data_IF_339853234704
#
_entry.id   IF_339853234704
#
_cell.length_a   1.000
_cell.length_b   1.000
_cell.length_c   1.000
_cell.angle_alpha   90.00
_cell.angle_beta   90.00
_cell.angle_gamma   90.00
#
_symmetry.space_group_name_H-M   'P 1'
#
loop_
_entity.id
_entity.type
_entity.pdbx_description
1 polymer ?
#
# COMPACT_ATOMS: atom_id res chain seq x y z
N UNK A 1 9.65 1.13 16.53
CA UNK A 1 8.21 0.73 16.33
C UNK A 1 7.85 -0.13 17.86
N UNK A 2 7.21 0.32 18.37
CA UNK A 2 6.28 0.08 19.74
C UNK A 2 5.39 -1.11 19.04
N UNK A 3 5.19 -1.80 20.44
CA UNK A 3 4.23 -3.15 19.63
C UNK A 3 2.68 -2.49 19.67
N UNK A 4 1.49 -2.50 18.58
CA UNK A 4 0.50 -1.98 18.39
C UNK A 4 0.65 -0.62 18.00
N UNK A 5 2.03 -0.01 17.40
CA UNK A 5 1.54 0.72 16.19
C UNK A 5 1.28 0.49 15.24
N UNK A 6 0.51 0.85 14.17
CA UNK A 6 0.09 0.18 12.75
C UNK A 6 0.85 2.09 12.17
N UNK A 7 1.49 0.98 11.19
CA UNK A 7 2.10 2.47 10.19
C UNK A 7 1.61 2.92 9.70
N UNK A 8 1.78 4.35 8.75
CA UNK A 8 0.98 4.85 8.12
C UNK A 8 1.85 5.01 6.86
N UNK A 9 1.53 4.85 5.46
CA UNK A 9 2.02 5.69 4.48
C UNK A 9 1.07 6.08 3.63
N UNK A 10 1.33 7.34 2.56
CA UNK A 10 0.66 7.73 1.84
C UNK A 10 1.57 7.57 0.32
N UNK A 11 0.48 7.17 -0.55
CA UNK A 11 1.17 7.11 -1.99
C UNK A 11 0.89 8.69 -2.89
N UNK A 12 1.91 8.82 -3.28
CA UNK A 12 1.66 10.13 -3.88
C UNK A 12 0.94 10.13 -5.18
N UNK A 13 0.51 8.82 -5.65
CA UNK A 13 0.26 8.76 -7.49
C UNK A 13 1.26 8.31 -8.30
N UNK A 14 2.19 8.06 -8.24
CA UNK A 14 3.45 7.54 -8.90
C UNK A 14 3.85 6.57 -8.86
N UNK A 15 4.31 6.00 -10.40
CA UNK A 15 4.08 4.42 -10.68
C UNK A 15 5.86 4.35 -10.58
N UNK A 16 5.80 2.85 -10.64
CA UNK A 16 7.63 2.40 -10.32
C UNK A 16 8.55 3.14 -10.85
N UNK A 17 8.14 3.98 -12.45
CA UNK A 17 9.28 4.77 -13.16
C UNK A 17 8.89 6.29 -13.17
N UNK A 18 8.29 6.41 -11.64
CA UNK A 18 8.55 8.06 -11.34
C UNK A 18 7.41 9.16 -11.92
N UNK A 19 6.49 8.23 -12.83
CA UNK A 19 5.18 8.67 -13.82
C UNK A 19 4.15 9.14 -12.79
N UNK A 20 3.43 9.99 -13.15
CA UNK A 20 2.24 10.46 -12.66
C UNK A 20 1.01 9.24 -13.26
N UNK A 21 0.74 8.54 -12.58
CA UNK A 21 -0.95 7.59 -12.79
C UNK A 21 -1.95 8.21 -13.29
N UNK A 22 -2.64 8.02 -14.07
CA UNK A 22 -4.19 8.34 -14.28
C UNK A 22 -5.08 8.85 -13.14
N UNK A 23 -5.75 9.40 -13.34
CA UNK A 23 -7.04 9.55 -12.66
C UNK A 23 -8.19 8.32 -12.34
N UNK A 24 -7.89 7.85 -11.12
CA UNK A 24 -8.74 5.85 -11.45
C UNK A 24 -8.59 5.57 -9.80
N UNK A 25 -9.41 4.37 -10.06
CA UNK A 25 -9.28 3.15 -8.57
C UNK A 25 -8.55 2.26 -9.00
N UNK A 26 -7.47 2.47 -7.72
CA UNK A 26 -6.33 1.66 -7.48
C UNK A 26 -6.99 0.33 -6.59
N UNK A 27 -6.31 -0.40 -7.17
CA UNK A 27 -5.71 -1.63 -5.77
C UNK A 27 -4.38 -1.87 -5.03
N UNK A 28 -4.75 -1.39 -3.85
CA UNK A 28 -3.59 -1.84 -2.77
C UNK A 28 -3.45 -3.23 -2.24
N UNK A 29 -2.26 -3.82 -2.17
CA UNK A 29 -2.15 -4.51 -1.37
C UNK A 29 -1.35 -4.91 -0.77
N UNK A 30 -1.15 -5.06 1.03
CA UNK A 30 -0.23 -5.35 1.62
C UNK A 30 0.01 -6.98 1.92
N UNK A 31 1.33 -7.06 2.11
CA UNK A 31 1.92 -8.34 2.31
C UNK A 31 2.90 -8.35 3.22
N UNK A 32 2.12 -8.66 4.42
CA UNK A 32 3.67 -9.12 5.80
C UNK A 32 3.60 -10.52 6.21
N UNK A 33 5.15 -10.35 5.98
CA UNK A 33 6.05 -12.24 6.45
C UNK A 33 6.40 -11.81 7.60
N UNK A 34 6.25 -12.11 8.43
CA UNK A 34 6.99 -12.42 9.93
C UNK A 34 8.38 -13.11 9.79
N UNK A 35 8.75 -14.46 8.69
CA UNK A 35 9.88 -14.61 8.36
C UNK A 35 9.75 -16.49 8.82
N UNK A 36 8.65 -16.54 9.70
CA UNK A 36 8.10 -18.21 10.17
C UNK A 36 6.96 -18.72 9.15
N UNK A 37 6.93 -18.46 7.99
CA UNK A 37 5.98 -19.25 7.17
C UNK A 37 4.78 -18.37 7.16
N UNK A 38 4.50 -17.33 8.31
CA UNK A 38 2.97 -17.26 8.28
C UNK A 38 2.91 -15.72 7.78
N UNK A 39 1.87 -15.68 6.70
CA UNK A 39 1.46 -14.22 6.00
C UNK A 39 0.37 -14.00 6.20
N UNK A 40 0.15 -12.73 6.08
CA UNK A 40 -1.06 -11.93 6.40
C UNK A 40 -1.24 -10.89 4.97
N UNK A 41 -2.40 -10.77 4.88
CA UNK A 41 -2.45 -10.21 3.46
C UNK A 41 -3.85 -8.69 3.94
N UNK A 42 -3.54 -7.95 3.47
CA UNK A 42 -5.00 -6.88 3.12
C UNK A 42 -5.23 -5.75 1.87
N UNK A 43 -6.02 -6.02 1.29
CA UNK A 43 -6.58 -5.32 0.25
C UNK A 43 -7.43 -3.94 0.50
N UNK A 44 -7.18 -3.15 -0.13
CA UNK A 44 -7.86 -1.96 0.27
C UNK A 44 -7.42 -0.98 -1.24
N UNK A 45 -8.93 -0.71 -1.48
CA UNK A 45 -8.96 0.48 -2.52
C UNK A 45 -8.60 2.00 -2.46
N UNK A 46 -7.96 2.23 -3.15
CA UNK A 46 -7.28 3.72 -3.37
C UNK A 46 -7.95 4.89 -4.64
N UNK A 47 -8.70 5.93 -4.69
CA UNK A 47 -9.40 6.43 -5.33
C UNK A 47 -7.97 7.77 -5.25
N UNK A 48 -7.73 8.17 -7.02
CA UNK A 48 -6.83 8.76 -7.15
C UNK A 48 -6.89 9.88 -8.27
N UNK A 49 -7.76 11.13 -7.23
CA UNK A 49 -7.81 12.19 -8.58
C UNK A 49 -6.99 13.27 -8.54
N UNK A 50 -6.64 13.77 -9.47
CA UNK A 50 -5.61 15.35 -9.68
C UNK A 50 -6.36 15.86 -10.43
#
# INVERSE_FOLDING_TARGET
MNPGEEPEWSWLGDNMYGETVNNGVYIIRVIADNGSGRKENATKLLGVLR
#
